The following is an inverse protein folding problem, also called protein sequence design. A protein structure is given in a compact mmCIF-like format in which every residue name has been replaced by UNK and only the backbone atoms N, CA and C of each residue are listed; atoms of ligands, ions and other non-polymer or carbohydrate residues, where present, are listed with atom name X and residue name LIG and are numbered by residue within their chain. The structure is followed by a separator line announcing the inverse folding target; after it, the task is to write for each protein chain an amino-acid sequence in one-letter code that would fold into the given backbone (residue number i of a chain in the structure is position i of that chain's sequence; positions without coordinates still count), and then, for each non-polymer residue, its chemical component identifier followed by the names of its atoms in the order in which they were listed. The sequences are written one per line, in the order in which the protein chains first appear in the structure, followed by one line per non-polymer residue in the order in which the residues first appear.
data_IF_153045486793
#
_entry.id   IF_153045486793
#
_cell.length_a   1.000
_cell.length_b   1.000
_cell.length_c   1.000
_cell.angle_alpha   90.00
_cell.angle_beta   90.00
_cell.angle_gamma   90.00
#
_symmetry.space_group_name_H-M   'P 1'
#
loop_
_entity.id
_entity.type
_entity.pdbx_description
1 polymer ?
#
# COMPACT_ATOMS: atom_id res chain seq x y z
N UNK A 1 -43.73 -15.13 25.03
CA UNK A 1 -42.60 -14.33 25.53
C UNK A 1 -41.33 -14.82 24.00
N UNK A 2 -41.15 -13.76 23.94
CA UNK A 2 -40.11 -14.09 21.97
C UNK A 2 -38.36 -13.83 22.55
N UNK A 3 -37.50 -15.19 22.27
CA UNK A 3 -36.30 -15.00 22.80
C UNK A 3 -35.61 -14.23 21.37
N UNK A 4 -34.78 -13.32 21.83
CA UNK A 4 -33.72 -12.79 20.73
C UNK A 4 -32.65 -13.42 20.36
N UNK A 5 -32.55 -13.74 19.59
CA UNK A 5 -31.26 -14.88 19.07
C UNK A 5 -30.26 -13.54 18.66
N UNK A 6 -29.63 -12.94 19.13
CA UNK A 6 -28.16 -12.80 18.78
C UNK A 6 -27.55 -13.15 17.46
N UNK A 7 -27.29 -13.54 16.85
CA UNK A 7 -26.12 -13.74 15.59
C UNK A 7 -24.80 -12.58 15.73
N UNK A 8 -23.77 -12.64 16.35
CA UNK A 8 -22.80 -12.40 16.47
C UNK A 8 -21.67 -13.31 15.14
N UNK A 9 -22.24 -12.26 14.14
CA UNK A 9 -20.98 -12.25 13.11
C UNK A 9 -19.76 -12.36 13.36
N UNK A 10 -19.03 -13.83 13.71
CA UNK A 10 -17.71 -13.56 13.92
C UNK A 10 -16.98 -13.90 12.40
N UNK A 11 -16.25 -12.30 12.14
CA UNK A 11 -16.10 -11.59 11.21
C UNK A 11 -14.66 -12.20 11.43
N UNK A 12 -14.21 -13.25 10.84
CA UNK A 12 -12.73 -14.21 11.03
C UNK A 12 -11.72 -13.05 11.27
N UNK A 13 -11.31 -13.41 12.11
CA UNK A 13 -9.92 -12.80 12.16
C UNK A 13 -8.74 -14.58 12.10
N UNK A 14 -8.76 -15.00 11.38
CA UNK A 14 -8.01 -15.54 10.49
C UNK A 14 -6.56 -14.53 10.73
N UNK A 15 -5.74 -15.50 11.77
CA UNK A 15 -4.84 -14.49 12.41
C UNK A 15 -3.46 -14.78 11.01
N UNK A 16 -2.54 -13.96 11.35
CA UNK A 16 -1.73 -13.36 9.82
C UNK A 16 -0.45 -14.75 9.73
N UNK A 17 -0.29 -14.64 8.50
CA UNK A 17 0.92 -14.45 8.00
C UNK A 17 2.09 -13.65 8.32
N UNK A 18 2.47 -14.19 9.73
CA UNK A 18 3.30 -13.10 10.71
C UNK A 18 5.21 -13.14 10.09
N UNK A 19 5.34 -13.34 8.65
CA UNK A 19 5.90 -12.60 8.16
C UNK A 19 5.73 -11.28 6.88
N UNK A 20 4.83 -11.10 8.03
CA UNK A 20 4.12 -9.36 6.93
C UNK A 20 5.47 -8.57 7.18
N UNK A 21 5.30 -8.61 5.28
CA UNK A 21 6.27 -7.54 4.57
C UNK A 21 6.25 -6.01 5.33
N UNK A 22 6.92 -5.82 6.08
CA UNK A 22 7.08 -4.40 7.32
C UNK A 22 7.52 -3.09 6.21
N UNK A 23 8.18 -3.56 5.07
CA UNK A 23 8.88 -2.93 4.00
C UNK A 23 7.04 -2.56 3.32
N UNK A 24 6.52 -3.33 2.97
CA UNK A 24 4.80 -3.23 1.68
C UNK A 24 4.27 -2.11 2.58
N UNK A 25 3.93 -2.78 4.13
CA UNK A 25 2.86 -1.55 5.01
C UNK A 25 3.46 -0.57 5.21
N UNK A 26 4.79 0.03 5.14
CA UNK A 26 5.71 1.33 5.13
C UNK A 26 5.37 2.21 4.10
N UNK A 27 5.84 1.44 3.02
CA UNK A 27 5.58 2.25 1.75
C UNK A 27 4.07 2.08 1.13
N UNK A 28 2.96 1.55 1.68
CA UNK A 28 1.45 2.18 1.62
C UNK A 28 1.25 3.36 2.38
N UNK A 29 2.20 3.21 3.56
CA UNK A 29 1.92 4.37 4.38
C UNK A 29 2.93 5.77 3.75
N UNK A 30 3.42 5.58 3.21
CA UNK A 30 4.08 5.90 2.28
C UNK A 30 3.15 7.04 0.97
N UNK A 31 2.55 6.54 0.38
CA UNK A 31 1.07 6.40 -0.93
C UNK A 31 0.34 7.11 0.03
N UNK A 32 0.51 7.21 1.43
CA UNK A 32 -1.13 7.52 1.63
C UNK A 32 -0.79 9.18 2.22
N UNK A 33 0.33 9.46 3.02
CA UNK A 33 1.27 10.55 2.78
C UNK A 33 1.26 11.25 1.82
N UNK A 34 1.67 10.76 0.59
CA UNK A 34 1.96 11.30 -0.70
C UNK A 34 0.22 11.84 -0.90
N UNK A 35 -0.87 10.92 -0.84
CA UNK A 35 -1.93 11.78 -1.11
C UNK A 35 -2.49 12.56 -0.22
N UNK A 36 -2.28 12.71 1.10
CA UNK A 36 -2.76 13.58 1.71
C UNK A 36 -1.92 14.64 1.84
N UNK A 37 -0.89 14.72 1.10
CA UNK A 37 0.02 16.10 0.51
C UNK A 37 1.12 16.35 1.74
N UNK A 38 1.27 15.45 2.67
CA UNK A 38 2.38 15.40 3.86
C UNK A 38 3.60 15.06 3.35
N UNK A 39 4.08 15.87 2.67
CA UNK A 39 5.27 16.02 1.83
C UNK A 39 6.88 15.32 2.70
N UNK A 40 6.55 15.85 3.77
CA UNK A 40 8.13 15.74 4.57
C UNK A 40 7.54 13.67 5.29
N UNK A 41 6.39 14.04 5.96
CA UNK A 41 6.51 12.25 6.06
C UNK A 41 6.40 10.82 4.90
N UNK A 42 5.83 11.52 3.74
CA UNK A 42 5.88 10.68 2.55
C UNK A 42 7.84 10.05 2.12
N UNK A 43 8.58 11.20 2.34
CA UNK A 43 10.02 11.00 1.80
C UNK A 43 10.52 10.15 3.09
N UNK A 44 10.05 10.28 4.06
CA UNK A 44 10.95 9.66 5.55
C UNK A 44 10.26 8.05 5.42
N UNK A 45 9.16 8.11 4.92
CA UNK A 45 8.43 6.73 4.83
C UNK A 45 9.15 5.71 3.94
N UNK A 46 9.05 6.72 2.49
CA UNK A 46 9.71 5.83 1.84
C UNK A 46 11.04 5.29 1.56
N UNK A 47 11.77 6.38 2.40
CA UNK A 47 13.73 5.71 2.54
C UNK A 47 13.17 4.54 3.77
N UNK A 48 12.58 4.59 4.61
CA UNK A 48 12.66 4.00 5.99
C UNK A 48 11.90 2.34 5.08
N UNK A 49 10.74 2.37 4.26
CA UNK A 49 10.68 1.16 3.47
C UNK A 49 11.29 0.66 2.65
N UNK A 50 12.49 1.46 2.03
CA UNK A 50 13.36 1.00 1.03
C UNK A 50 14.45 0.32 1.87
N UNK A 51 14.75 1.04 2.89
CA UNK A 51 16.19 -0.15 3.96
C UNK A 51 15.33 -1.11 4.68
N UNK A 52 14.16 -1.14 4.90
CA UNK A 52 13.35 -2.02 5.03
C UNK A 52 13.08 -3.09 4.04
N UNK A 53 12.72 -2.76 3.45
CA UNK A 53 13.13 -3.85 1.93
C UNK A 53 14.36 -4.48 1.54
N UNK A 54 15.45 -3.66 1.56
CA UNK A 54 17.04 -4.56 1.48
C UNK A 54 17.34 -5.24 2.59
N UNK A 55 16.42 -5.94 3.70
CA UNK A 55 16.29 -6.49 4.82
C UNK A 55 15.89 -7.69 4.48
N UNK A 56 14.01 -7.23 4.17
CA UNK A 56 13.45 -8.53 3.74
C UNK A 56 13.41 -9.23 2.22
N UNK A 57 14.39 -8.51 1.34
CA UNK A 57 14.29 -8.74 0.10
C UNK A 57 15.04 -10.31 0.06
N UNK A 58 16.60 -10.92 0.55
CA UNK A 58 17.19 -11.62 0.71
C UNK A 58 16.47 -12.63 0.89
N UNK A 59 15.50 -12.46 1.47
CA UNK A 59 14.46 -13.62 2.40
C UNK A 59 13.55 -14.38 1.26
N UNK A 60 13.23 -13.39 0.25
CA UNK A 60 11.95 -13.64 -0.70
C UNK A 60 12.88 -14.32 -1.79
N UNK A 61 13.65 -13.30 -1.88
CA UNK A 61 15.10 -14.47 -2.91
C UNK A 61 15.86 -15.84 -2.51
N UNK A 62 15.74 -15.86 -1.25
CA UNK A 62 16.45 -17.13 -1.36
C UNK A 62 15.32 -18.37 -1.50
N UNK A 63 13.64 -17.42 -1.09
CA UNK A 63 12.23 -18.98 -1.09
C UNK A 63 12.01 -18.97 -2.89
N UNK A 64 12.80 -17.41 -3.50
CA UNK A 64 12.38 -18.02 -4.86
C UNK A 64 13.14 -19.17 -5.68
N UNK A 65 14.59 -18.56 -5.26
CA UNK A 65 16.00 -20.03 -5.98
C UNK A 65 15.69 -21.18 -5.39
N UNK A 66 14.84 -21.33 -4.25
CA UNK A 66 14.39 -22.42 -3.85
C UNK A 66 13.22 -22.86 -4.28
N UNK A 67 12.32 -22.13 -4.98
CA UNK A 67 11.08 -22.92 -6.01
C UNK A 67 11.35 -23.73 -6.77
N UNK A 68 10.89 -25.03 -7.21
CA UNK A 68 11.15 -25.61 -8.60
C UNK A 68 10.70 -25.57 -9.44
N UNK A 69 10.07 -24.45 -9.86
CA UNK A 69 9.16 -24.26 -10.90
C UNK A 69 10.00 -24.54 -12.03
N UNK A 70 9.36 -24.98 -13.48
CA UNK A 70 10.65 -25.41 -14.69
C UNK A 70 10.45 -23.71 -15.36
N UNK A 71 9.72 -23.06 -15.16
CA UNK A 71 9.39 -21.96 -15.76
C UNK A 71 10.36 -20.96 -15.90
N UNK A 72 11.13 -20.05 -16.57
CA UNK A 72 12.09 -19.14 -16.73
C UNK A 72 11.69 -18.10 -15.48
N UNK A 73 12.12 -17.57 -14.82
CA UNK A 73 11.95 -16.93 -13.60
C UNK A 73 13.02 -15.49 -13.88
N UNK A 74 12.33 -14.71 -14.37
CA UNK A 74 12.72 -13.46 -14.99
C UNK A 74 13.22 -12.73 -13.95
N UNK A 75 12.89 -12.63 -12.22
CA UNK A 75 12.81 -12.59 -10.96
C UNK A 75 14.30 -13.15 -10.17
N UNK A 76 14.88 -14.31 -10.30
CA UNK A 76 15.48 -15.32 -9.73
C UNK A 76 16.99 -14.33 -9.36
N UNK A 77 17.31 -13.21 -10.46
CA UNK A 77 19.02 -12.89 -10.17
C UNK A 77 18.89 -11.18 -9.82
N UNK A 78 17.42 -11.28 -9.72
CA UNK A 78 17.23 -9.27 -9.18
C UNK A 78 17.82 -9.17 -7.54
N UNK A 79 18.44 -8.21 -7.50
CA UNK A 79 18.85 -7.29 -6.50
C UNK A 79 17.75 -7.17 -5.28
N UNK A 80 18.73 -6.85 -4.18
CA UNK A 80 17.44 -6.06 -3.49
C UNK A 80 17.24 -4.97 -3.87
N UNK A 81 17.42 -4.23 -4.38
CA UNK A 81 16.76 -2.89 -4.88
C UNK A 81 15.67 -3.24 -6.08
N UNK A 82 15.68 -4.05 -6.57
CA UNK A 82 14.65 -4.17 -7.46
C UNK A 82 13.64 -4.88 -6.84
N UNK A 83 13.49 -5.08 -6.13
CA UNK A 83 12.32 -5.94 -4.94
C UNK A 83 11.93 -4.57 -3.98
N UNK A 84 12.55 -3.94 -3.41
CA UNK A 84 11.82 -2.66 -2.71
C UNK A 84 10.99 -1.82 -3.96
N UNK A 85 11.59 -1.59 -5.16
CA UNK A 85 11.18 -0.95 -6.06
C UNK A 85 9.56 -1.65 -6.88
N UNK A 86 9.89 -2.80 -6.37
CA UNK A 86 8.26 -3.71 -6.95
C UNK A 86 7.87 -3.24 -5.53
N UNK A 87 8.12 -3.35 -4.62
CA UNK A 87 6.87 -3.34 -3.10
C UNK A 87 6.20 -2.14 -3.58
N UNK A 88 7.08 -0.81 -3.84
CA UNK A 88 6.85 0.54 -3.38
C UNK A 88 5.72 0.04 -4.91
N UNK A 89 5.83 0.17 -6.16
CA UNK A 89 4.89 0.12 -6.56
C UNK A 89 3.71 -0.77 -6.43
N UNK A 90 3.88 -1.66 -6.33
CA UNK A 90 2.63 -2.54 -6.28
C UNK A 90 2.18 -2.11 -4.35
N UNK A 91 2.84 -1.41 -3.38
CA UNK A 91 2.08 -0.30 -2.57
C UNK A 91 1.23 0.65 -3.51
N UNK A 92 2.38 1.43 -4.46
CA UNK A 92 1.07 2.59 -5.05
C UNK A 92 -0.03 2.31 -5.60
N UNK A 93 -0.06 1.40 -6.17
CA UNK A 93 -1.37 0.27 -6.77
C UNK A 93 -2.13 -0.30 -5.61
N UNK A 94 -2.27 -0.57 -4.81
CA UNK A 94 -2.85 -0.99 -3.42
C UNK A 94 -3.75 0.02 -2.92
N UNK A 95 -2.95 1.04 -2.63
CA UNK A 95 -3.36 2.60 -2.41
C UNK A 95 -4.69 3.58 -3.14
N UNK A 96 -4.19 3.14 -4.47
CA UNK A 96 -5.11 3.93 -5.39
C UNK A 96 -6.16 2.74 -5.54
N UNK A 97 -6.17 1.53 -5.53
CA UNK A 97 -7.13 0.65 -5.94
C UNK A 97 -7.92 0.82 -4.57
N UNK A 98 -7.28 1.28 -2.74
CA UNK A 98 -8.53 1.10 -2.29
C UNK A 98 -9.01 2.34 -2.12
N UNK A 99 -8.51 3.38 -2.39
CA UNK A 99 -9.08 4.85 -2.65
C UNK A 99 -10.33 5.11 -3.89
N UNK A 100 -10.00 4.16 -4.59
CA UNK A 100 -11.46 4.52 -5.92
C UNK A 100 -12.46 3.70 -5.49
N UNK A 101 -11.89 2.57 -4.35
CA UNK A 101 -13.14 1.65 -3.95
C UNK A 101 -13.96 2.75 -2.69
N UNK A 102 -13.14 3.54 -2.32
CA UNK A 102 -13.42 4.04 -1.03
C UNK A 102 -14.52 5.57 -1.53
N UNK A 103 -13.72 6.15 -2.83
CA UNK A 103 -14.70 7.27 -3.77
C UNK A 103 -14.33 6.98 -5.03
N UNK A 104 -15.12 6.34 -5.82
CA UNK A 104 -14.59 6.16 -7.29
C UNK A 104 -15.24 7.50 -7.80
N UNK A 105 -13.97 7.78 -8.63
CA UNK A 105 -13.92 8.78 -9.49
C UNK A 105 -13.09 8.23 -11.03
N UNK A 106 -13.92 7.79 -11.84
CA UNK A 106 -13.22 7.77 -13.29
C UNK A 106 -13.81 8.29 -14.37
N UNK A 107 -12.46 8.54 -14.95
CA UNK A 107 -13.37 8.84 -16.68
C UNK A 107 -14.07 7.88 -17.38
N UNK A 108 -14.93 8.58 -18.27
CA UNK A 108 -15.37 7.39 -18.87
C UNK A 108 -14.37 6.96 -20.22
N UNK A 109 -14.97 5.67 -20.83
CA UNK A 109 -13.82 5.35 -21.73
C UNK A 109 -13.84 6.35 -23.71
N UNK A 110 -12.60 6.64 -23.59
CA UNK A 110 -12.72 7.68 -24.87
C UNK A 110 -12.66 9.24 -24.38
N UNK A 111 -13.02 9.09 -22.51
CA UNK A 111 -12.58 10.75 -22.05
C UNK A 111 -11.55 11.65 -22.81
N UNK A 112 -12.19 13.19 -23.46
CA UNK A 112 -11.40 13.40 -24.23
C UNK A 112 -10.16 13.99 -23.02
N UNK A 113 -8.94 14.23 -23.75
CA UNK A 113 -7.94 14.98 -22.37
C UNK A 113 -8.15 15.94 -21.09
N UNK A 114 -9.17 17.23 -21.38
CA UNK A 114 -9.37 17.73 -20.73
C UNK A 114 -10.55 17.38 -19.27
N UNK A 115 -11.01 16.55 -20.10
CA UNK A 115 -12.25 15.56 -19.40
C UNK A 115 -11.24 14.49 -17.94
N UNK A 116 -10.12 13.77 -18.75
CA UNK A 116 -9.28 13.07 -17.69
C UNK A 116 -8.58 13.85 -16.64
N UNK A 117 -8.13 15.11 -17.33
CA UNK A 117 -7.56 15.94 -16.34
C UNK A 117 -8.64 16.46 -15.15
N UNK A 118 -9.72 17.06 -15.36
CA UNK A 118 -11.02 17.14 -14.41
C UNK A 118 -11.07 16.31 -13.66
N UNK A 119 -10.92 14.44 -14.19
CA UNK A 119 -11.23 13.96 -13.06
C UNK A 119 -10.12 13.48 -12.56
N UNK A 120 -9.04 13.85 -12.62
CA UNK A 120 -7.49 13.45 -11.34
C UNK A 120 -7.92 14.60 -10.93
N UNK A 121 -8.02 16.12 -10.53
CA UNK A 121 -8.28 17.11 -10.48
C UNK A 121 -9.42 16.56 -9.35
N UNK A 122 -10.27 16.27 -9.11
CA UNK A 122 -11.51 15.71 -9.01
C UNK A 122 -11.18 14.64 -7.45
N UNK A 123 -10.68 13.44 -7.96
CA UNK A 123 -9.24 12.18 -7.56
C UNK A 123 -8.43 13.21 -6.60
N UNK A 124 -7.40 13.91 -6.78
CA UNK A 124 -6.87 14.57 -5.67
C UNK A 124 -7.88 15.72 -4.51
N UNK A 125 -8.90 16.68 -4.75
CA UNK A 125 -9.48 16.78 -4.31
C UNK A 125 -10.41 15.99 -3.00
N UNK A 126 -10.76 15.02 -3.63
CA UNK A 126 -11.94 13.83 -2.72
C UNK A 126 -11.10 12.75 -1.91
N UNK A 127 -10.01 12.69 -2.73
CA UNK A 127 -9.10 11.28 -1.86
C UNK A 127 -8.32 11.71 -0.83
N UNK A 128 -7.58 13.24 -1.33
CA UNK A 128 -6.37 13.69 0.27
C UNK A 128 -7.46 13.72 1.56
N UNK A 129 -8.19 13.89 1.89
CA UNK A 129 -9.17 13.98 2.93
C UNK A 129 -9.21 11.91 3.58
N UNK A 130 -9.45 11.14 2.72
CA UNK A 130 -9.28 10.34 2.94
C UNK A 130 -8.27 9.00 3.23
N UNK A 131 -7.22 9.50 2.49
CA UNK A 131 -5.87 9.03 2.53
C UNK A 131 -5.36 9.80 3.93
N UNK A 132 -5.43 11.09 4.39
CA UNK A 132 -5.12 11.53 6.02
C UNK A 132 -6.00 10.71 6.83
N UNK A 133 -7.38 10.43 6.66
CA UNK A 133 -7.71 9.70 7.59
C UNK A 133 -6.87 8.11 7.70
N UNK A 134 -6.64 7.82 6.84
CA UNK A 134 -6.45 6.36 6.90
C UNK A 134 -4.80 6.31 7.43
N UNK A 135 -3.71 7.41 7.40
CA UNK A 135 -2.80 7.74 7.30
C UNK A 135 -2.74 7.40 9.12
N UNK A 136 -3.84 8.55 9.82
CA UNK A 136 -3.88 8.54 10.94
C UNK A 136 -4.02 7.26 11.49
N UNK A 137 -5.22 6.15 11.14
CA UNK A 137 -6.12 5.62 11.79
C UNK A 137 -5.24 4.16 11.62
N UNK A 138 -4.29 4.05 10.59
CA UNK A 138 -3.24 2.80 10.24
C UNK A 138 -1.68 3.18 11.78
N UNK A 139 -1.96 4.28 11.91
CA UNK A 139 -0.57 5.09 12.90
C UNK A 139 0.43 4.72 12.21
N UNK A 140 0.55 5.21 11.11
CA UNK A 140 1.66 5.69 10.37
C UNK A 140 2.34 6.58 10.72
N UNK A 141 2.48 7.24 11.66
CA UNK A 141 2.98 8.76 12.03
C UNK A 141 4.33 7.87 13.25
N UNK A 142 3.79 6.72 13.19
CA UNK A 142 4.87 5.81 14.37
C UNK A 142 5.82 5.44 13.87
N UNK A 143 5.48 5.37 12.73
CA UNK A 143 6.97 4.86 11.46
C UNK A 143 8.10 5.75 10.99
N UNK A 144 7.31 7.44 11.62
CA UNK A 144 7.95 8.56 11.60
C UNK A 144 9.30 8.36 12.87
N UNK A 145 10.86 8.98 12.28
CA UNK A 145 11.35 9.34 13.30
C UNK A 145 10.69 10.93 14.31
N UNK A 146 10.62 9.89 15.93
CA UNK A 146 9.86 10.95 16.46
C UNK A 146 11.35 12.08 16.60
N UNK A 147 9.96 13.75 16.11
CA UNK A 147 11.01 14.69 16.61
C UNK A 147 10.75 14.69 17.64
N UNK A 148 11.92 14.35 18.74
CA UNK A 148 12.03 15.00 20.32
C UNK A 148 12.80 15.74 19.55
#
# INVERSE_FOLDING_TARGET
MKTLVILVFSIGLSAPEAAANTSGEIFECSELANWAELGGARYQLAQLGYERAKEDAPTAIDLLAKSTAPSPSFTRERSTEFWAGMWYGESITRVENWLQKQYPVQARPGASASERVMTAMTQQQVWKPIAAAEFQQRGCEFYLPNKD
#
